data_IF_598101589267
#
_entry.id   IF_598101589267
#
_cell.length_a   1.000
_cell.length_b   1.000
_cell.length_c   1.000
_cell.angle_alpha   90.00
_cell.angle_beta   90.00
_cell.angle_gamma   90.00
#
_symmetry.space_group_name_H-M   'P 1'
#
loop_
_entity.id
_entity.type
_entity.pdbx_description
1 polymer ?
#
# COMPACT_ATOMS: atom_id res chain seq x y z
N UNK A 1 -13.03 -3.52 0.17
CA UNK A 1 -12.99 -4.74 0.67
C UNK A 1 -11.31 -5.19 1.60
N UNK A 2 -10.80 -4.68 2.32
CA UNK A 2 -9.34 -5.02 2.83
C UNK A 2 -9.63 -5.75 3.93
N UNK A 3 -10.50 -5.88 5.00
CA UNK A 3 -10.57 -6.64 6.07
C UNK A 3 -11.02 -8.22 6.03
N UNK A 4 -11.97 -8.61 4.81
CA UNK A 4 -11.78 -10.24 4.45
C UNK A 4 -10.39 -10.47 4.51
N UNK A 5 -9.25 -9.53 3.49
CA UNK A 5 -8.32 -10.22 2.88
C UNK A 5 -7.23 -10.27 4.53
N UNK A 6 -7.60 -9.57 5.64
CA UNK A 6 -6.60 -9.51 6.67
C UNK A 6 -6.58 -10.65 7.59
N UNK A 7 -8.35 -10.86 7.80
CA UNK A 7 -8.63 -11.58 8.40
C UNK A 7 -7.80 -13.26 7.66
N UNK A 8 -7.67 -13.45 6.52
CA UNK A 8 -6.99 -14.74 5.88
C UNK A 8 -5.42 -14.71 6.11
N UNK A 9 -4.65 -13.39 7.55
CA UNK A 9 -3.56 -13.44 7.96
C UNK A 9 -3.62 -14.55 8.73
N UNK A 10 -2.02 -15.45 8.97
CA UNK A 10 -2.11 -16.22 9.74
C UNK A 10 -1.76 -15.58 11.04
N UNK A 11 -1.93 -16.54 12.15
CA UNK A 11 -1.80 -15.74 13.43
C UNK A 11 -0.07 -15.48 14.10
N UNK A 12 1.15 -15.38 13.26
CA UNK A 12 2.55 -15.21 13.28
C UNK A 12 2.66 -13.96 12.07
N UNK A 13 1.31 -13.45 12.11
CA UNK A 13 1.64 -12.00 10.46
C UNK A 13 1.71 -10.76 11.04
N UNK A 14 1.83 -10.28 10.82
CA UNK A 14 2.18 -8.42 11.22
C UNK A 14 1.70 -7.83 9.91
N UNK A 15 0.78 -6.68 10.11
CA UNK A 15 0.63 -5.72 8.76
C UNK A 15 0.44 -4.05 9.36
N UNK A 16 0.59 -3.51 8.68
CA UNK A 16 -0.08 -1.48 8.68
C UNK A 16 -0.51 -1.60 7.64
N UNK A 17 -1.56 -0.16 7.81
CA UNK A 17 -2.25 0.37 6.19
C UNK A 17 -1.58 1.35 6.47
N UNK A 18 -1.39 1.89 4.79
CA UNK A 18 -0.49 3.00 4.75
C UNK A 18 -1.80 3.61 3.81
N UNK A 19 -2.40 4.57 3.36
CA UNK A 19 -3.15 4.87 2.48
C UNK A 19 -2.50 6.84 2.44
N UNK A 20 -3.22 6.73 1.29
CA UNK A 20 -2.53 7.69 0.47
C UNK A 20 -3.49 8.55 -0.42
N UNK A 21 -3.03 10.06 -0.41
CA UNK A 21 -3.95 10.90 -1.88
C UNK A 21 -2.47 12.28 -1.50
N UNK A 22 -2.82 13.49 -1.47
CA UNK A 22 -2.02 14.51 -1.22
C UNK A 22 -1.12 14.05 -0.77
N UNK A 23 -1.62 13.40 0.56
CA UNK A 23 0.08 12.97 1.82
C UNK A 23 -0.95 11.98 1.92
N UNK A 24 -0.47 11.14 2.92
CA UNK A 24 -0.21 9.98 3.37
C UNK A 24 -0.38 10.08 5.36
N UNK A 25 -1.19 8.92 5.31
CA UNK A 25 -1.94 8.09 6.92
C UNK A 25 -1.37 6.96 7.06
N UNK A 26 -1.08 6.68 8.23
CA UNK A 26 -0.79 5.19 8.65
C UNK A 26 -1.33 4.95 9.68
N UNK A 27 -2.05 3.62 9.43
CA UNK A 27 -2.74 3.16 10.75
C UNK A 27 -1.88 3.19 11.92
N UNK A 28 -0.85 2.18 11.89
CA UNK A 28 0.12 2.87 13.08
C UNK A 28 1.46 3.05 12.52
N UNK A 29 1.88 3.04 13.67
CA UNK A 29 3.37 3.95 13.50
C UNK A 29 4.42 2.67 12.84
N UNK A 30 4.12 1.25 13.12
CA UNK A 30 4.85 0.18 12.86
C UNK A 30 4.01 -1.05 12.79
N UNK A 31 4.90 -2.20 12.62
CA UNK A 31 3.67 -3.38 12.32
C UNK A 31 2.90 -3.98 13.71
N UNK A 32 1.61 -4.06 13.53
CA UNK A 32 1.29 -5.16 14.76
C UNK A 32 0.43 -6.26 14.17
N UNK A 33 0.78 -6.93 15.37
CA UNK A 33 -0.03 -8.56 14.93
C UNK A 33 -1.17 -8.30 14.18
N UNK A 34 -1.56 -9.28 13.27
CA UNK A 34 -3.08 -9.64 12.94
C UNK A 34 -4.29 -10.54 13.67
N UNK A 35 -4.32 -9.64 14.78
CA UNK A 35 -5.18 -10.41 16.07
C UNK A 35 -6.63 -9.85 15.58
N UNK A 36 -7.33 -9.94 16.14
CA UNK A 36 -9.08 -9.66 16.45
C UNK A 36 -8.92 -8.23 16.13
N UNK A 37 -8.84 -7.71 17.81
CA UNK A 37 -8.20 -6.30 18.17
C UNK A 37 -7.96 -5.30 17.18
N UNK A 38 -6.52 -5.91 16.49
CA UNK A 38 -5.99 -4.62 15.37
C UNK A 38 -6.81 -4.97 13.86
N UNK A 39 -6.95 -6.46 14.21
CA UNK A 39 -8.31 -5.68 12.64
C UNK A 39 -9.80 -5.14 12.82
N UNK A 40 -10.02 -5.37 14.05
CA UNK A 40 -11.32 -4.05 14.58
C UNK A 40 -10.98 -2.73 14.33
N UNK A 41 -9.78 -2.33 14.78
CA UNK A 41 -9.04 -1.18 14.73
C UNK A 41 -8.68 -0.51 13.47
N UNK A 42 -8.28 -1.60 12.36
CA UNK A 42 -8.38 -1.08 11.06
C UNK A 42 -9.32 -1.25 10.33
N UNK A 43 -10.72 -1.75 10.42
CA UNK A 43 -11.68 -1.58 10.15
C UNK A 43 -12.45 -0.54 10.42
N UNK A 44 -12.35 -0.20 11.54
CA UNK A 44 -12.35 1.31 11.98
C UNK A 44 -11.66 2.48 11.25
N UNK A 45 -10.64 2.59 11.58
CA UNK A 45 -9.78 3.57 10.42
C UNK A 45 -9.90 3.53 8.54
N UNK A 46 -10.53 2.12 8.19
CA UNK A 46 -10.47 2.32 7.34
C UNK A 46 -12.19 2.98 6.41
N UNK A 47 -13.07 2.53 7.59
CA UNK A 47 -14.16 3.67 7.69
C UNK A 47 -14.29 4.40 7.80
N UNK A 48 -13.07 5.77 8.28
CA UNK A 48 -12.88 6.69 8.48
C UNK A 48 -12.55 7.82 7.82
N UNK A 49 -11.84 6.76 5.92
CA UNK A 49 -11.03 7.72 5.22
C UNK A 49 -12.01 8.08 4.54
N UNK A 50 -12.45 9.63 4.03
CA UNK A 50 -12.57 10.32 2.84
C UNK A 50 -11.85 10.70 1.91
N UNK A 51 -11.87 10.16 0.51
CA UNK A 51 -11.37 9.63 -0.27
C UNK A 51 -11.58 11.57 -1.09
N UNK A 52 -10.25 12.34 -1.10
CA UNK A 52 -10.33 13.67 -1.51
C UNK A 52 -8.46 13.58 -1.67
N UNK A 53 -8.32 14.70 -2.60
CA UNK A 53 -7.26 15.70 -2.94
C UNK A 53 -6.60 14.28 -4.43
N UNK A 54 -5.31 14.29 -4.55
CA UNK A 54 -4.33 13.68 -5.48
C UNK A 54 -4.28 12.29 -5.12
N UNK A 55 -3.37 12.06 -6.00
CA UNK A 55 -3.07 10.35 -6.13
C UNK A 55 -1.67 10.44 -5.87
N UNK A 56 -1.10 10.85 -4.97
CA UNK A 56 0.57 10.63 -4.80
C UNK A 56 0.87 9.99 -3.61
N UNK A 57 1.69 8.21 -4.28
CA UNK A 57 1.92 7.82 -3.86
C UNK A 57 3.41 7.59 -2.85
N UNK A 58 3.93 8.43 -3.22
CA UNK A 58 5.92 8.45 -3.35
C UNK A 58 6.17 8.78 -2.42
N UNK A 59 5.63 9.69 -1.70
CA UNK A 59 5.98 9.75 0.21
C UNK A 59 5.09 8.28 1.11
N UNK A 60 4.07 8.14 0.58
CA UNK A 60 3.59 7.14 1.36
C UNK A 60 4.23 5.45 1.03
N UNK A 61 4.75 4.81 -0.40
CA UNK A 61 5.32 3.91 -0.31
C UNK A 61 6.96 3.96 0.19
N UNK A 62 7.52 5.11 0.09
CA UNK A 62 9.00 5.43 0.30
C UNK A 62 9.36 5.74 2.13
N UNK A 63 7.45 6.00 2.82
CA UNK A 63 7.72 5.52 4.31
C UNK A 63 7.40 4.58 4.76
N UNK A 64 6.93 3.14 3.63
CA UNK A 64 6.74 2.35 3.72
C UNK A 64 7.68 1.58 4.04
N UNK A 65 8.81 1.85 3.03
CA UNK A 65 10.23 1.47 2.09
C UNK A 65 10.93 1.24 3.27
N UNK A 66 10.84 2.08 4.17
CA UNK A 66 11.55 2.15 5.66
C UNK A 66 11.94 1.19 6.69
N UNK A 67 10.66 0.90 6.42
CA UNK A 67 9.70 -0.07 7.44
C UNK A 67 10.58 -1.34 6.88
N UNK A 68 10.66 -1.64 5.73
CA UNK A 68 11.50 -2.89 5.64
C UNK A 68 10.53 -4.53 5.66
N UNK A 69 9.01 -3.81 4.57
CA UNK A 69 8.16 -5.00 4.59
C UNK A 69 8.79 -6.25 3.93
N UNK A 70 8.19 -7.94 4.40
CA UNK A 70 8.29 -8.72 3.26
C UNK A 70 7.73 -8.49 1.89
N UNK A 71 5.98 -7.86 1.77
CA UNK A 71 5.31 -7.77 1.04
C UNK A 71 4.23 -6.60 1.70
N UNK A 72 4.44 -6.03 -0.04
CA UNK A 72 3.79 -4.75 0.13
C UNK A 72 2.29 -4.92 -1.18
N UNK A 73 1.09 -4.75 -1.01
CA UNK A 73 -0.38 -4.72 -1.42
C UNK A 73 -0.61 -3.24 -1.66
N UNK A 74 -0.10 -2.87 -3.19
CA UNK A 74 -0.54 -1.39 -3.80
C UNK A 74 -1.68 -1.71 -4.33
N UNK A 75 -2.77 -0.91 -3.73
CA UNK A 75 -4.31 -0.64 -4.30
C UNK A 75 -4.69 0.51 -4.79
N UNK A 76 -5.05 0.66 -5.81
CA UNK A 76 -5.04 2.27 -6.75
C UNK A 76 -5.95 2.18 -7.97
N UNK A 77 -7.53 3.13 -7.66
CA UNK A 77 -8.30 3.04 -8.81
C UNK A 77 -8.06 4.26 -9.97
N UNK A 78 -6.65 5.34 -9.60
CA UNK A 78 -6.42 6.52 -10.55
C UNK A 78 -5.47 6.42 -11.38
N UNK A 79 -4.96 7.38 -11.49
CA UNK A 79 -3.76 8.01 -12.49
C UNK A 79 -2.56 8.10 -11.42
N UNK A 80 -1.48 8.00 -11.47
CA UNK A 80 -0.82 8.92 -10.37
C UNK A 80 -0.46 10.08 -10.61
N UNK A 81 -0.27 11.14 -9.34
CA UNK A 81 0.03 12.26 -9.54
C UNK A 81 1.72 12.79 -9.61
N UNK A 82 2.37 11.42 -9.05
CA UNK A 82 3.75 11.69 -9.04
C UNK A 82 4.41 10.90 -10.36
N UNK A 83 5.46 11.59 -10.51
CA UNK A 83 6.22 11.17 -12.00
C UNK A 83 6.38 9.64 -12.23
N UNK A 84 6.22 8.82 -13.36
CA UNK A 84 5.89 7.35 -13.36
C UNK A 84 7.72 7.23 -13.05
N UNK A 85 8.36 7.77 -14.16
CA UNK A 85 9.83 7.74 -13.87
C UNK A 85 10.25 7.31 -12.16
N UNK A 86 9.57 8.37 -11.60
CA UNK A 86 10.12 8.19 -9.84
C UNK A 86 9.52 6.92 -9.16
N UNK A 87 8.34 6.34 -9.66
CA UNK A 87 7.83 5.15 -9.07
C UNK A 87 8.23 4.21 -9.67
N UNK A 88 8.90 4.11 -11.01
CA UNK A 88 9.46 2.71 -11.50
C UNK A 88 10.97 2.80 -10.85
N UNK A 89 11.90 4.08 -10.56
CA UNK A 89 12.80 3.99 -9.26
C UNK A 89 12.71 3.56 -7.85
N UNK A 90 11.37 4.16 -7.33
CA UNK A 90 11.02 3.43 -6.13
C UNK A 90 11.10 1.69 -6.32
N UNK A 91 10.59 1.62 -7.03
CA UNK A 91 10.24 0.03 -7.49
C UNK A 91 11.92 -0.83 -7.39
N UNK A 92 12.38 -0.30 -7.95
CA UNK A 92 13.92 -0.63 -8.02
C UNK A 92 14.64 -0.48 -6.40
N UNK A 93 14.16 0.40 -5.94
CA UNK A 93 14.88 0.69 -4.71
C UNK A 93 13.84 -0.97 -3.50
N UNK A 94 12.70 -1.10 -3.57
CA UNK A 94 12.31 -2.20 -3.15
C UNK A 94 12.51 -3.54 -3.54
N UNK A 95 12.85 -3.52 -4.75
CA UNK A 95 13.58 -4.86 -5.38
C UNK A 95 15.00 -5.26 -4.67
N UNK A 96 15.43 -4.26 -4.70
CA UNK A 96 16.91 -3.75 -3.74
C UNK A 96 16.86 -4.11 -2.45
N UNK A 97 15.96 -4.25 -1.61
CA UNK A 97 15.90 -4.28 -0.33
C UNK A 97 14.94 -5.97 -0.46
N UNK A 98 14.83 -6.74 -1.58
CA UNK A 98 14.00 -8.15 -0.94
C UNK A 98 12.32 -7.76 -1.15
N UNK A 99 11.61 -6.40 -1.27
CA UNK A 99 10.59 -6.11 -1.11
C UNK A 99 9.84 -6.21 -2.47
N UNK A 100 8.92 -7.43 -2.39
CA UNK A 100 8.21 -7.76 -2.85
C UNK A 100 6.65 -6.56 -3.21
N UNK A 101 6.21 -6.10 -4.39
CA UNK A 101 5.11 -5.40 -4.05
C UNK A 101 4.20 -5.76 -4.97
N UNK A 102 3.01 -6.30 -4.92
CA UNK A 102 1.73 -6.74 -5.59
C UNK A 102 1.06 -5.97 -5.89
N UNK A 103 0.52 -5.68 -7.34
CA UNK A 103 -0.75 -4.44 -7.22
C UNK A 103 -1.72 -4.94 -7.57
N UNK A 104 -2.62 -4.19 -7.07
CA UNK A 104 -3.71 -4.52 -7.49
C UNK A 104 -5.03 -2.88 -8.05
N UNK A 105 -5.55 -3.14 -8.86
CA UNK A 105 -5.81 -1.74 -9.83
C UNK A 105 -7.58 -2.14 -9.86
N UNK A 106 -7.96 -1.33 -9.31
CA UNK A 106 -9.63 -0.78 -8.86
C UNK A 106 -10.19 0.03 -10.29
N UNK A 107 -11.55 -0.25 -10.41
CA UNK A 107 -12.22 0.10 -11.47
C UNK A 107 -11.68 0.36 -13.25
N UNK A 108 -11.85 1.81 -13.70
CA UNK A 108 -11.36 1.24 -15.38
C UNK A 108 -10.78 2.37 -15.54
N UNK A 109 -10.58 3.72 -14.42
CA UNK A 109 -8.95 4.87 -14.38
C UNK A 109 -7.81 4.24 -14.25
N UNK A 110 -7.85 3.32 -13.50
CA UNK A 110 -6.63 2.40 -13.44
C UNK A 110 -5.33 2.98 -14.23
N UNK A 111 -4.40 3.09 -13.73
CA UNK A 111 -2.95 2.78 -14.59
C UNK A 111 -2.26 1.54 -14.49
N UNK A 112 -3.08 0.58 -15.86
CA UNK A 112 -3.12 -0.77 -15.53
C UNK A 112 -1.49 -1.19 -15.76
N UNK A 113 -1.13 -0.41 -17.08
CA UNK A 113 0.46 -0.58 -17.03
C UNK A 113 1.34 0.02 -16.32
N UNK A 114 1.18 1.34 -15.47
CA UNK A 114 2.11 1.18 -14.30
C UNK A 114 2.41 0.19 -12.74
N UNK A 115 1.17 -0.35 -12.98
CA UNK A 115 0.46 -1.25 -11.52
C UNK A 115 1.18 -2.79 -12.39
N UNK A 116 1.52 -2.63 -13.53
CA UNK A 116 2.00 -3.93 -14.37
C UNK A 116 3.99 -4.23 -14.08
N UNK A 117 4.36 -2.42 -14.10
CA UNK A 117 5.64 -2.43 -14.46
C UNK A 117 5.86 -2.31 -13.15
N UNK A 118 5.41 -1.83 -12.12
CA UNK A 118 5.91 -1.82 -10.39
C UNK A 118 6.00 -3.70 -10.16
N UNK A 119 4.78 -4.26 -10.07
CA UNK A 119 4.82 -5.56 -9.99
C UNK A 119 5.66 -6.52 -11.00
N UNK A 120 5.98 -6.53 -12.12
CA UNK A 120 7.26 -6.96 -12.65
C UNK A 120 8.40 -6.60 -12.71
N UNK A 121 8.95 -5.27 -11.93
CA UNK A 121 10.15 -5.18 -11.59
C UNK A 121 10.27 -6.12 -10.03
N UNK A 122 9.64 -5.74 -8.45
CA UNK A 122 9.58 -6.03 -7.46
C UNK A 122 10.25 -7.81 -7.43
#
# INVERSE_FOLDING_TARGET
EIIPFLRGFTHNSYFNITVFNSNFKQFMQDFVPANQAYIDKANEFVKSLNANGGTSMLPAINAVLEKRPATIYLISDGQPSDSERLILQMAEKARSKGIIINTIGVGEDQNKDLLRKIAYIT
#
